data_IF_182117926724
#
_entry.id   IF_182117926724
#
_cell.length_a   1.000
_cell.length_b   1.000
_cell.length_c   1.000
_cell.angle_alpha   90.00
_cell.angle_beta   90.00
_cell.angle_gamma   90.00
#
_symmetry.space_group_name_H-M   'P 1'
#
loop_
_entity.id
_entity.type
_entity.pdbx_description
1 polymer ?
#
# COMPACT_ATOMS: atom_id res chain seq x y z
N UNK A 1 0.87 -20.66 14.50
CA UNK A 1 -0.18 -20.07 15.25
C UNK A 1 0.51 -18.08 15.15
N UNK A 2 1.45 -17.64 15.58
CA UNK A 2 1.63 -16.38 15.51
C UNK A 2 1.49 -15.44 14.16
N UNK A 3 1.47 -16.34 13.31
CA UNK A 3 0.89 -15.77 11.80
C UNK A 3 -0.52 -15.29 11.53
N UNK A 4 -1.28 -16.11 12.43
CA UNK A 4 -2.95 -16.02 12.52
C UNK A 4 -3.06 -14.65 12.96
N UNK A 5 -2.45 -14.01 14.49
CA UNK A 5 -2.50 -12.72 15.09
C UNK A 5 -1.86 -11.80 14.32
N UNK A 6 -0.75 -12.06 13.38
CA UNK A 6 -0.29 -10.99 12.96
C UNK A 6 -1.62 -10.54 11.84
N UNK A 7 -2.00 -11.80 11.14
CA UNK A 7 -3.31 -11.99 9.83
C UNK A 7 -4.42 -10.40 10.57
N UNK A 8 -4.78 -11.17 11.70
CA UNK A 8 -6.05 -10.02 12.29
C UNK A 8 -5.25 -9.16 12.21
N UNK A 9 -4.33 -8.43 13.46
CA UNK A 9 -3.68 -7.14 13.60
C UNK A 9 -3.57 -6.57 12.31
N UNK A 10 -3.23 -6.91 11.38
CA UNK A 10 -3.18 -6.53 9.87
C UNK A 10 -4.22 -5.90 9.07
N UNK A 11 -5.72 -6.54 9.41
CA UNK A 11 -6.83 -6.64 8.83
C UNK A 11 -7.28 -5.51 9.93
N UNK A 12 -7.42 -5.41 10.77
CA UNK A 12 -7.74 -4.57 11.75
C UNK A 12 -7.12 -2.98 11.94
N UNK A 13 -5.78 -2.99 11.31
CA UNK A 13 -5.08 -1.54 10.59
C UNK A 13 -5.76 -1.30 9.41
N UNK A 14 -5.96 -2.54 8.68
CA UNK A 14 -6.92 -1.87 7.58
C UNK A 14 -8.23 -1.41 7.71
N UNK A 15 -8.76 -1.75 8.60
CA UNK A 15 -10.17 -1.82 9.31
C UNK A 15 -10.33 -0.12 9.83
N UNK A 16 -9.15 0.23 10.27
CA UNK A 16 -8.86 1.84 10.86
C UNK A 16 -8.38 2.65 9.52
N UNK A 17 -7.59 2.31 8.94
CA UNK A 17 -7.28 3.16 7.75
C UNK A 17 -8.57 3.34 6.76
N UNK A 18 -9.18 2.41 6.56
CA UNK A 18 -11.02 2.11 6.03
C UNK A 18 -11.76 3.72 6.68
N UNK A 19 -11.98 3.39 8.00
CA UNK A 19 -12.59 4.10 8.75
C UNK A 19 -11.99 5.58 8.70
N UNK A 20 -10.72 5.55 8.71
CA UNK A 20 -10.01 6.97 8.41
C UNK A 20 -9.95 8.03 6.83
N UNK A 21 -10.72 6.98 6.00
CA UNK A 21 -10.83 7.29 4.63
C UNK A 21 -12.08 7.82 4.50
N UNK A 22 -13.10 7.20 4.99
CA UNK A 22 -14.41 7.84 5.18
C UNK A 22 -14.58 9.28 5.58
N UNK A 23 -13.87 9.28 6.86
CA UNK A 23 -13.82 10.58 7.16
C UNK A 23 -12.94 11.85 7.08
N UNK A 24 -11.56 11.16 6.06
CA UNK A 24 -10.80 12.34 5.93
C UNK A 24 -11.26 12.70 4.07
N UNK A 25 -11.59 11.98 3.52
CA UNK A 25 -11.97 11.63 1.92
C UNK A 25 -13.38 12.40 1.98
N UNK A 26 -13.60 13.78 1.84
CA UNK A 26 -15.44 14.22 1.81
C UNK A 26 -15.69 14.00 0.28
N UNK A 27 -14.89 13.16 -0.23
CA UNK A 27 -15.19 13.20 -2.38
C UNK A 27 -14.07 11.81 -2.52
N UNK A 28 -14.10 12.11 -4.05
CA UNK A 28 -13.37 11.54 -4.74
C UNK A 28 -11.54 11.58 -4.65
N UNK A 29 -11.34 10.54 -4.49
CA UNK A 29 -9.51 10.34 -4.04
C UNK A 29 -8.55 11.42 -5.59
N UNK A 30 -8.08 12.65 -5.62
CA UNK A 30 -7.35 13.09 -6.57
C UNK A 30 -6.31 11.94 -6.14
N UNK A 31 -5.99 11.70 -7.53
CA UNK A 31 -5.38 10.36 -7.71
C UNK A 31 -3.53 10.95 -7.45
N UNK A 32 -3.01 11.67 -7.60
CA UNK A 32 -1.79 12.39 -7.31
C UNK A 32 -1.39 12.42 -6.23
N UNK A 33 -1.79 13.37 -5.32
CA UNK A 33 -2.04 14.03 -3.81
C UNK A 33 -2.45 12.83 -3.07
N UNK A 34 -3.41 11.77 -3.29
CA UNK A 34 -3.53 10.82 -2.13
C UNK A 34 -2.18 10.22 -2.38
N UNK A 35 -1.33 9.64 -3.67
CA UNK A 35 -1.01 8.37 -3.90
C UNK A 35 0.37 9.43 -2.66
N UNK A 36 0.52 9.98 -3.98
CA UNK A 36 1.66 11.31 -2.50
C UNK A 36 1.78 10.92 -1.10
N UNK A 37 0.54 11.07 -0.85
CA UNK A 37 0.52 11.36 0.95
C UNK A 37 0.47 9.90 2.12
N UNK A 38 0.35 8.82 1.00
CA UNK A 38 0.01 7.52 1.57
C UNK A 38 1.28 7.03 1.43
N UNK A 39 2.19 7.30 0.56
CA UNK A 39 3.62 6.79 0.19
C UNK A 39 4.81 7.50 1.00
N UNK A 40 4.36 8.76 1.57
CA UNK A 40 5.29 9.90 2.10
C UNK A 40 5.90 9.10 3.08
N UNK A 41 5.01 8.69 4.38
CA UNK A 41 5.36 8.52 5.82
C UNK A 41 6.18 7.43 5.76
N UNK A 42 6.44 6.64 4.42
CA UNK A 42 7.58 4.97 4.45
C UNK A 42 8.67 5.53 4.48
N UNK A 43 8.73 6.87 4.04
CA UNK A 43 10.28 7.04 3.69
C UNK A 43 10.64 7.24 5.59
N UNK A 44 9.90 8.03 6.60
CA UNK A 44 10.26 8.09 7.85
C UNK A 44 10.60 6.97 8.42
N UNK A 45 10.62 5.70 7.50
CA UNK A 45 11.11 4.05 8.52
C UNK A 45 12.58 4.56 8.03
N UNK A 46 12.82 4.91 7.39
CA UNK A 46 14.40 5.59 7.33
C UNK A 46 15.18 5.59 8.63
N UNK A 47 14.37 6.57 9.42
CA UNK A 47 14.56 6.74 10.51
C UNK A 47 15.18 5.97 11.55
N UNK A 48 14.44 4.87 11.59
CA UNK A 48 14.57 3.85 12.09
C UNK A 48 15.35 2.55 11.92
N UNK A 49 16.21 2.95 11.35
CA UNK A 49 17.26 2.16 10.94
C UNK A 49 18.18 2.07 11.58
N UNK A 50 18.53 3.32 12.44
CA UNK A 50 19.91 2.73 13.81
C UNK A 50 19.10 2.13 14.67
N UNK A 51 18.04 1.51 14.74
CA UNK A 51 17.34 1.10 16.09
C UNK A 51 17.11 -0.29 15.76
N UNK A 52 16.93 -0.78 14.89
CA UNK A 52 16.51 -1.99 14.56
C UNK A 52 17.44 -3.01 14.11
N UNK A 53 18.52 -2.85 14.58
CA UNK A 53 19.75 -3.60 14.36
C UNK A 53 19.97 -3.99 12.77
N UNK A 54 19.70 -2.79 11.61
CA UNK A 54 19.56 -2.76 10.22
C UNK A 54 21.27 -3.68 10.10
N UNK A 55 21.22 -4.72 8.58
CA UNK A 55 21.42 -5.52 8.10
C UNK A 55 21.85 -4.82 6.94
N UNK A 56 23.20 -4.78 6.52
CA UNK A 56 22.80 -4.24 4.81
C UNK A 56 22.47 -5.54 4.19
N UNK A 57 21.74 -4.98 2.92
CA UNK A 57 21.16 -5.82 1.64
C UNK A 57 22.28 -6.13 0.49
N UNK A 58 22.31 -7.09 0.05
CA UNK A 58 23.16 -7.27 -0.93
C UNK A 58 22.45 -6.10 -2.45
N UNK A 59 23.36 -5.81 -2.94
CA UNK A 59 23.37 -5.09 -3.87
C UNK A 59 21.75 -4.98 -5.06
N UNK A 60 21.75 -6.79 -5.46
CA UNK A 60 20.68 -7.13 -6.09
C UNK A 60 19.48 -6.65 -5.20
N UNK A 61 19.15 -7.33 -4.01
CA UNK A 61 17.88 -6.88 -2.94
C UNK A 61 18.09 -5.85 -2.85
N UNK A 62 18.99 -4.56 -2.84
CA UNK A 62 18.53 -3.46 -3.03
C UNK A 62 17.87 -2.54 -3.81
N UNK A 63 18.14 -3.57 -5.04
CA UNK A 63 18.13 -2.74 -6.60
C UNK A 63 16.51 -3.60 -7.02
N UNK A 64 15.58 -4.95 -6.37
CA UNK A 64 14.52 -5.43 -6.20
C UNK A 64 13.87 -4.86 -5.33
N UNK A 65 14.16 -4.29 -4.26
CA UNK A 65 13.28 -3.51 -3.20
C UNK A 65 12.74 -2.21 -3.88
N UNK A 66 13.84 -1.15 -4.29
CA UNK A 66 13.45 -0.09 -5.08
C UNK A 66 12.73 -0.62 -6.69
N UNK A 67 12.88 -1.57 -7.46
CA UNK A 67 11.66 -1.40 -8.19
C UNK A 67 10.46 -2.24 -7.54
N UNK A 68 10.21 -2.74 -6.71
CA UNK A 68 9.20 -3.64 -6.09
C UNK A 68 8.11 -1.98 -5.66
N UNK A 69 8.96 -1.44 -5.00
CA UNK A 69 8.33 0.16 -4.15
C UNK A 69 8.19 1.03 -5.09
N UNK A 70 8.82 0.82 -6.46
CA UNK A 70 8.62 1.72 -7.65
C UNK A 70 7.28 1.44 -8.11
N UNK A 71 6.92 0.47 -8.71
CA UNK A 71 5.84 -0.71 -9.04
C UNK A 71 4.74 -0.36 -8.44
N UNK A 72 5.00 -0.66 -6.81
CA UNK A 72 4.16 -0.78 -5.85
C UNK A 72 3.43 0.95 -5.84
N UNK A 73 4.13 2.07 -5.68
CA UNK A 73 3.40 3.50 -6.33
C UNK A 73 2.93 3.29 -7.19
N UNK A 74 3.32 3.02 -8.63
CA UNK A 74 2.52 2.98 -9.80
C UNK A 74 1.28 2.18 -9.71
N UNK A 75 1.44 1.05 -9.13
CA UNK A 75 -0.06 0.52 -8.48
C UNK A 75 -1.15 1.19 -7.88
N UNK A 76 -0.38 2.08 -6.93
CA UNK A 76 -1.42 2.55 -6.17
C UNK A 76 -2.01 4.14 -6.48
N UNK A 77 -0.95 4.61 -7.71
CA UNK A 77 -1.76 5.96 -8.89
C UNK A 77 -2.70 5.14 -9.38
N UNK A 78 -2.48 3.76 -9.98
CA UNK A 78 -3.64 3.62 -11.29
C UNK A 78 -4.83 2.88 -10.17
N UNK A 79 -4.98 2.53 -9.20
CA UNK A 79 -5.81 2.03 -7.97
C UNK A 79 -6.67 3.82 -7.81
N UNK A 80 -6.14 4.51 -7.48
CA UNK A 80 -6.57 5.61 -7.32
C UNK A 80 -7.24 6.35 -8.10
N UNK A 81 -6.83 6.46 -9.37
CA UNK A 81 -7.03 6.62 -11.13
C UNK A 81 -8.62 6.14 -11.26
N UNK A 82 -8.54 4.43 -11.03
CA UNK A 82 -9.99 4.14 -11.25
C UNK A 82 -10.84 4.42 -10.10
N UNK A 83 -10.51 4.79 -8.87
CA UNK A 83 -11.11 5.12 -8.05
C UNK A 83 -12.16 6.60 -7.68
N UNK A 84 -11.42 7.44 -8.80
CA UNK A 84 -11.90 8.88 -9.10
C UNK A 84 -12.74 8.30 -10.31
N UNK A 85 -12.85 7.51 -11.11
CA UNK A 85 -13.80 7.34 -11.90
C UNK A 85 -14.43 6.45 -12.39
N UNK A 86 -14.62 5.30 -11.13
CA UNK A 86 -15.48 3.87 -11.02
C UNK A 86 -15.78 3.97 -9.95
N UNK A 87 -16.96 3.43 -9.02
CA UNK A 87 -17.25 3.05 -8.04
C UNK A 87 -15.69 1.98 -7.36
N UNK A 88 -15.92 1.77 -5.81
CA UNK A 88 -14.95 1.33 -5.56
C UNK A 88 -15.25 -0.43 -5.27
N UNK A 89 -16.99 -0.15 -5.30
CA UNK A 89 -17.46 -1.63 -5.07
C UNK A 89 -17.40 -2.54 -6.65
N UNK A 90 -17.20 -1.74 -7.49
CA UNK A 90 -16.40 -2.58 -8.95
C UNK A 90 -14.62 -2.64 -8.75
N UNK A 91 -14.22 -1.84 -8.73
CA UNK A 91 -12.63 -1.66 -9.22
C UNK A 91 -11.96 -2.74 -7.82
N UNK A 92 -12.50 -2.86 -6.65
CA UNK A 92 -11.95 -3.36 -5.97
C UNK A 92 -11.67 -5.13 -6.22
N UNK A 93 -13.43 -5.46 -6.24
CA UNK A 93 -13.61 -6.90 -6.49
C UNK A 93 -13.20 -7.54 -7.85
N UNK A 94 -12.49 -6.24 -9.08
CA UNK A 94 -12.30 -6.56 -10.28
C UNK A 94 -10.55 -6.46 -9.88
N UNK A 95 -10.24 -5.69 -9.34
CA UNK A 95 -8.54 -6.18 -8.94
C UNK A 95 -7.95 -7.03 -7.97
N UNK A 96 -8.92 -7.73 -6.83
CA UNK A 96 -8.94 -8.40 -6.55
C UNK A 96 -9.26 -9.94 -6.95
N UNK A 97 -10.33 -10.56 -7.78
CA UNK A 97 -10.13 -11.41 -8.90
C UNK A 97 -9.14 -11.83 -9.63
N UNK A 98 -8.38 -10.23 -10.31
CA UNK A 98 -7.49 -10.64 -11.15
C UNK A 98 -6.44 -10.36 -10.90
N UNK A 99 -5.67 -10.34 -9.49
CA UNK A 99 -5.02 -10.65 -9.23
C UNK A 99 -3.82 -11.97 -8.89
N UNK A 100 -5.23 -12.72 -8.03
CA UNK A 100 -4.34 -14.28 -8.25
C UNK A 100 -4.04 -14.88 -9.96
N UNK A 101 -3.87 -14.10 -10.38
CA UNK A 101 -3.22 -14.74 -11.79
C UNK A 101 -2.21 -14.50 -12.13
N UNK A 102 -1.39 -13.57 -11.38
CA UNK A 102 -0.38 -12.81 -11.48
C UNK A 102 0.50 -13.08 -10.05
N UNK A 103 -0.02 -13.65 -8.74
CA UNK A 103 1.07 -13.87 -8.03
C UNK A 103 0.70 -15.65 -7.33
N UNK A 104 -0.31 -16.16 -7.83
CA UNK A 104 0.00 -17.32 -7.60
C UNK A 104 0.85 -18.02 -8.89
#
# INVERSE_FOLDING_TARGET
>A
MLWILITIFSYFLLALTALGDKYLLSGKPEPKSYNFFINLPGVLLLFLIPFVGFIKPDFKQIVLSLLAGGFGVFAGYFLYVALERFEASRVIPTIGSILPLFTL
#
